data_IF_537197906018
#
_entry.id   IF_537197906018
#
_cell.length_a   1.000
_cell.length_b   1.000
_cell.length_c   1.000
_cell.angle_alpha   90.00
_cell.angle_beta   90.00
_cell.angle_gamma   90.00
#
_symmetry.space_group_name_H-M   'P 1'
#
loop_
_entity.id
_entity.type
_entity.pdbx_description
1 polymer ?
#
# COMPACT_ATOMS: atom_id res chain seq x y z
N UNK A 1 21.21 -17.19 22.64
CA UNK A 1 20.21 -16.88 23.38
C UNK A 1 19.91 -15.13 23.28
N UNK A 2 18.98 -14.78 22.30
CA UNK A 2 18.81 -13.31 22.68
C UNK A 2 17.58 -13.02 23.35
N UNK A 3 17.54 -12.15 24.49
CA UNK A 3 16.07 -11.79 25.34
C UNK A 3 16.06 -9.99 24.05
N UNK A 4 14.89 -10.59 23.85
CA UNK A 4 14.02 -8.84 24.10
C UNK A 4 13.23 -8.59 24.80
N UNK A 5 13.47 -7.62 25.53
CA UNK A 5 12.81 -7.24 26.31
C UNK A 5 11.74 -6.17 25.78
N UNK A 6 10.27 -6.23 26.03
CA UNK A 6 9.69 -5.26 25.72
C UNK A 6 9.42 -4.16 26.84
N UNK A 7 9.67 -2.90 26.60
CA UNK A 7 9.14 -2.07 27.88
C UNK A 7 7.67 -1.54 26.82
N UNK A 8 6.46 -1.93 28.08
CA UNK A 8 5.25 -0.79 27.79
C UNK A 8 5.26 -0.11 28.79
N UNK A 9 5.06 1.23 28.09
CA UNK A 9 4.80 2.83 28.94
C UNK A 9 3.14 2.93 28.85
N UNK A 10 2.35 2.83 29.89
CA UNK A 10 1.28 3.65 29.83
C UNK A 10 1.25 4.86 30.05
N UNK A 11 0.45 5.49 28.68
CA UNK A 11 -0.25 6.82 28.96
C UNK A 11 -1.88 6.99 29.79
N UNK A 12 -1.91 7.92 30.80
CA UNK A 12 -2.88 8.43 31.49
C UNK A 12 -3.30 10.02 30.72
N UNK A 13 -4.98 10.07 30.02
CA UNK A 13 -4.93 11.21 29.68
C UNK A 13 -5.48 12.25 30.83
N UNK A 14 -5.52 13.50 30.80
CA UNK A 14 -6.35 13.84 31.84
C UNK A 14 -5.64 15.58 31.05
N UNK A 15 -6.95 16.75 30.94
CA UNK A 15 -6.72 17.75 30.65
C UNK A 15 -6.98 18.03 29.22
N UNK A 16 -8.43 18.75 28.98
CA UNK A 16 -8.60 19.35 27.55
C UNK A 16 -9.34 20.52 28.03
N UNK A 17 -9.05 21.41 28.54
CA UNK A 17 -9.37 22.38 28.45
C UNK A 17 -10.36 23.34 27.17
N UNK A 18 -11.46 23.89 27.57
CA UNK A 18 -11.80 24.24 26.16
C UNK A 18 -11.98 25.64 25.59
N UNK A 19 -11.49 26.09 24.38
CA UNK A 19 -11.02 26.94 23.94
C UNK A 19 -12.42 27.41 22.85
N UNK A 20 -13.41 28.25 23.06
CA UNK A 20 -14.71 28.76 22.05
C UNK A 20 -13.98 29.25 20.77
N UNK A 21 -14.44 28.90 19.57
CA UNK A 21 -14.03 29.96 19.11
C UNK A 21 -15.55 30.40 18.25
N UNK A 22 -15.62 31.36 18.21
CA UNK A 22 -16.43 31.97 17.48
C UNK A 22 -16.48 32.27 15.91
N UNK A 23 -17.24 31.68 15.13
CA UNK A 23 -17.49 31.94 13.82
C UNK A 23 -18.42 32.82 13.11
N UNK A 24 -17.95 33.74 12.56
CA UNK A 24 -18.78 35.11 11.69
C UNK A 24 -18.69 33.89 10.21
N UNK A 25 -20.22 33.76 9.58
CA UNK A 25 -20.30 33.45 7.89
C UNK A 25 -20.39 34.28 7.04
N UNK A 26 -18.95 34.24 6.20
CA UNK A 26 -18.77 35.27 5.45
C UNK A 26 -19.71 34.15 3.94
N UNK A 27 -21.19 34.82 3.83
CA UNK A 27 -21.71 34.02 2.84
C UNK A 27 -20.90 34.70 0.95
N UNK A 28 -20.60 34.11 0.68
CA UNK A 28 -20.67 33.84 -0.81
C UNK A 28 -21.90 32.72 -2.11
N UNK A 29 -22.39 34.05 -2.70
CA UNK A 29 -23.34 33.90 -3.61
C UNK A 29 -22.69 33.14 -5.01
N UNK A 30 -23.67 32.36 -4.85
CA UNK A 30 -22.60 31.91 -6.52
C UNK A 30 -24.08 31.96 -7.29
N UNK A 31 -23.40 32.71 -8.44
CA UNK A 31 -24.11 33.21 -9.73
C UNK A 31 -24.49 32.16 -10.48
N UNK A 32 -25.96 31.89 -10.34
CA UNK A 32 -26.37 30.49 -11.47
C UNK A 32 -26.49 31.67 -13.24
N UNK A 33 -25.42 30.81 -13.71
CA UNK A 33 -25.60 30.51 -15.22
C UNK A 33 -26.34 29.71 -16.15
N UNK A 34 -27.87 29.95 -16.70
CA UNK A 34 -28.69 29.26 -16.89
C UNK A 34 -28.01 28.74 -18.09
N UNK A 35 -27.96 27.57 -18.41
CA UNK A 35 -27.80 26.82 -20.11
C UNK A 35 -29.28 25.90 -20.42
N UNK A 36 -29.69 26.10 -21.50
CA UNK A 36 -30.78 26.07 -21.80
C UNK A 36 -30.77 23.89 -21.94
N UNK A 37 -32.17 23.54 -21.63
CA UNK A 37 -32.50 21.98 -22.30
C UNK A 37 -32.17 22.19 -23.97
N UNK A 38 -32.38 20.76 -24.01
CA UNK A 38 -32.52 20.40 -25.09
C UNK A 38 -32.69 18.67 -24.82
N UNK A 39 -33.95 18.10 -24.70
CA UNK A 39 -34.18 16.88 -24.79
C UNK A 39 -34.51 16.39 -26.09
N UNK A 40 -34.28 15.54 -26.17
CA UNK A 40 -34.45 14.06 -26.98
C UNK A 40 -33.83 12.88 -26.79
N UNK A 41 -35.11 11.88 -26.32
CA UNK A 41 -35.17 10.22 -26.51
C UNK A 41 -35.85 10.66 -28.21
N UNK A 42 -36.35 8.55 -27.67
CA UNK A 42 -35.19 7.56 -27.89
C UNK A 42 -35.74 6.54 -29.33
N UNK A 43 -34.73 5.84 -29.11
CA UNK A 43 -35.02 4.46 -30.03
C UNK A 43 -34.03 3.42 -29.48
N UNK A 44 -34.75 2.32 -29.11
CA UNK A 44 -34.02 1.02 -29.21
C UNK A 44 -33.71 0.31 -30.67
N UNK A 45 -32.51 -0.27 -31.23
CA UNK A 45 -32.43 -1.42 -31.78
C UNK A 45 -31.00 -1.94 -32.36
N UNK A 46 -31.27 -3.46 -31.33
CA UNK A 46 -30.34 -4.35 -31.55
C UNK A 46 -29.81 -4.35 -33.09
N UNK A 47 -28.70 -5.03 -33.38
CA UNK A 47 -27.96 -5.59 -33.99
C UNK A 47 -26.80 -5.90 -34.65
N UNK A 48 -25.87 -6.68 -34.12
CA UNK A 48 -24.78 -7.70 -35.18
C UNK A 48 -23.34 -7.24 -35.01
N UNK A 49 -22.65 -8.18 -34.60
CA UNK A 49 -21.17 -8.20 -34.62
C UNK A 49 -20.60 -7.89 -36.12
N UNK A 50 -19.41 -6.98 -36.16
CA UNK A 50 -18.34 -6.87 -36.63
C UNK A 50 -16.98 -5.98 -36.24
N UNK A 51 -16.30 -6.92 -36.53
CA UNK A 51 -14.65 -6.85 -35.75
C UNK A 51 -14.17 -5.27 -37.11
N UNK A 52 -14.32 -3.93 -36.62
CA UNK A 52 -13.07 -3.33 -37.66
C UNK A 52 -12.43 -2.56 -36.65
N UNK A 53 -11.04 -2.57 -36.29
CA UNK A 53 -9.78 -1.84 -35.96
C UNK A 53 -9.74 -0.22 -36.41
N UNK A 54 -10.34 0.73 -35.60
CA UNK A 54 -10.05 2.19 -35.85
C UNK A 54 -9.56 2.60 -33.96
N UNK A 55 -8.28 3.35 -34.16
CA UNK A 55 -8.45 3.52 -32.65
C UNK A 55 -9.54 5.70 -32.66
N UNK A 56 -10.21 5.55 -31.70
CA UNK A 56 -10.39 7.06 -31.63
C UNK A 56 -9.63 8.25 -32.15
N UNK A 57 -10.16 9.72 -32.18
CA UNK A 57 -9.31 10.44 -32.13
C UNK A 57 -9.32 11.01 -30.59
N UNK A 58 -8.01 11.55 -30.99
CA UNK A 58 -7.19 12.23 -29.82
C UNK A 58 -7.92 13.18 -28.82
N UNK A 59 -8.76 13.29 -27.63
CA UNK A 59 -9.16 13.49 -27.03
C UNK A 59 -8.23 14.62 -26.43
N UNK A 60 -9.00 16.20 -26.59
CA UNK A 60 -8.47 17.58 -26.99
C UNK A 60 -7.97 17.65 -25.21
N UNK A 61 -6.62 18.08 -25.05
CA UNK A 61 -6.19 18.19 -23.04
C UNK A 61 -6.78 19.03 -22.91
N UNK A 62 -7.71 19.11 -21.92
CA UNK A 62 -7.47 20.02 -20.75
C UNK A 62 -6.63 20.54 -19.98
N UNK A 63 -6.24 21.97 -20.67
CA UNK A 63 -5.72 22.64 -20.48
C UNK A 63 -5.79 22.94 -18.67
N UNK A 64 -5.36 22.33 -17.77
CA UNK A 64 -5.94 22.44 -16.22
C UNK A 64 -5.48 24.03 -16.20
N UNK A 65 -5.62 25.15 -15.78
CA UNK A 65 -5.03 26.42 -15.23
C UNK A 65 -4.09 26.11 -14.04
N UNK A 66 -2.92 26.82 -14.47
CA UNK A 66 -2.51 26.77 -13.30
C UNK A 66 -2.67 28.03 -12.77
N UNK A 67 -2.94 27.10 -11.41
CA UNK A 67 -3.70 28.00 -10.21
C UNK A 67 -2.38 27.76 -9.18
N UNK A 68 -1.50 28.24 -9.33
CA UNK A 68 0.10 28.97 -8.28
C UNK A 68 0.85 30.04 -8.82
N UNK A 69 -0.29 31.34 -8.86
CA UNK A 69 0.87 32.39 -8.86
C UNK A 69 -0.11 33.40 -8.06
N UNK A 70 0.66 33.50 -6.85
CA UNK A 70 0.91 34.81 -6.10
C UNK A 70 1.96 34.72 -4.89
N UNK A 71 3.01 35.68 -5.62
CA UNK A 71 3.71 36.11 -3.59
C UNK A 71 3.05 37.27 -3.90
N UNK A 72 3.54 37.75 -2.39
CA UNK A 72 3.59 38.72 -1.87
C UNK A 72 2.66 38.39 -0.62
N UNK A 73 2.65 38.13 0.70
CA UNK A 73 2.70 38.47 1.85
C UNK A 73 4.14 38.42 3.14
N UNK A 74 4.24 39.02 3.12
CA UNK A 74 5.89 39.03 3.71
C UNK A 74 4.82 39.05 5.64
N UNK A 75 5.36 38.12 6.08
CA UNK A 75 5.12 37.69 7.51
C UNK A 75 6.51 37.37 7.91
N UNK A 76 7.21 38.40 9.10
CA UNK A 76 7.80 38.46 10.13
C UNK A 76 8.10 36.88 10.53
N UNK A 77 9.46 37.16 10.57
CA UNK A 77 10.46 36.22 11.02
C UNK A 77 10.71 36.29 12.58
N UNK A 78 10.03 35.52 13.33
CA UNK A 78 10.45 35.02 14.58
C UNK A 78 10.76 33.48 15.20
N UNK A 79 12.35 33.71 14.79
CA UNK A 79 12.85 32.10 15.61
C UNK A 79 12.30 30.92 15.43
N UNK A 80 11.46 30.68 14.42
CA UNK A 80 10.95 29.30 13.94
C UNK A 80 11.80 28.30 13.27
N UNK A 81 12.79 27.74 13.59
CA UNK A 81 13.54 27.01 12.41
C UNK A 81 12.35 26.17 11.66
N UNK A 82 12.54 26.85 10.51
CA UNK A 82 11.60 26.35 9.65
C UNK A 82 12.22 24.46 9.34
N UNK A 83 10.92 23.83 9.29
CA UNK A 83 11.74 22.37 9.10
C UNK A 83 11.99 22.05 7.47
N UNK A 84 11.58 22.86 6.61
CA UNK A 84 12.57 23.12 5.22
C UNK A 84 14.49 22.70 5.38
N UNK A 85 14.72 23.67 6.32
CA UNK A 85 16.14 23.56 6.19
C UNK A 85 17.04 22.32 7.10
N UNK A 86 16.45 21.61 7.52
CA UNK A 86 17.16 19.95 7.97
C UNK A 86 17.24 18.86 7.21
N UNK A 87 16.98 18.95 5.42
CA UNK A 87 16.79 18.19 4.37
C UNK A 87 18.45 18.48 3.83
N UNK A 88 19.10 18.67 4.26
CA UNK A 88 20.79 18.98 3.48
C UNK A 88 20.85 17.60 3.58
N UNK A 89 21.86 17.50 2.62
CA UNK A 89 21.96 16.70 1.19
C UNK A 89 22.38 15.39 2.09
N UNK A 90 22.11 14.72 2.52
CA UNK A 90 22.85 13.15 2.79
C UNK A 90 22.79 12.47 1.41
N UNK A 91 24.07 11.99 1.32
CA UNK A 91 24.36 11.19 0.40
C UNK A 91 23.75 9.87 0.63
N UNK A 92 22.68 9.73 0.20
CA UNK A 92 22.21 8.67 -0.09
C UNK A 92 22.20 7.78 -1.23
N UNK A 93 23.03 6.29 -1.27
CA UNK A 93 23.38 6.08 -2.81
C UNK A 93 21.84 5.81 -3.33
N UNK A 94 22.08 6.28 -5.10
CA UNK A 94 20.66 6.14 -5.52
C UNK A 94 20.87 4.59 -5.77
N UNK A 95 19.64 3.92 -5.46
CA UNK A 95 19.04 2.90 -6.01
C UNK A 95 19.06 2.45 -7.30
N UNK A 96 19.80 1.42 -7.62
CA UNK A 96 20.15 1.06 -9.37
C UNK A 96 18.86 -0.69 -9.39
N UNK A 97 17.99 -0.31 -9.35
CA UNK A 97 16.96 -1.18 -9.69
C UNK A 97 17.32 -2.51 -10.58
N UNK A 98 17.20 -4.42 -10.60
CA UNK A 98 18.20 -5.32 -10.99
C UNK A 98 16.88 -5.49 -12.23
N UNK A 99 16.97 -5.98 -13.55
CA UNK A 99 15.94 -7.33 -14.13
C UNK A 99 15.92 -8.48 -13.34
N UNK A 100 14.58 -8.43 -13.15
CA UNK A 100 13.95 -9.16 -12.81
C UNK A 100 13.28 -10.46 -13.63
N UNK A 101 14.50 -11.46 -13.37
CA UNK A 101 13.73 -12.63 -14.22
C UNK A 101 12.11 -13.28 -14.33
N UNK A 102 11.47 -13.81 -15.29
CA UNK A 102 9.91 -14.30 -15.16
C UNK A 102 10.08 -15.58 -14.26
N UNK A 103 11.45 -16.56 -14.66
CA UNK A 103 11.36 -17.40 -13.74
C UNK A 103 11.63 -17.64 -12.02
N UNK A 104 12.18 -16.59 -11.50
CA UNK A 104 11.97 -15.88 -10.39
C UNK A 104 10.51 -15.86 -9.91
N UNK A 105 9.38 -15.22 -10.58
CA UNK A 105 8.28 -14.58 -9.69
C UNK A 105 7.41 -16.54 -9.98
N UNK A 106 8.41 -17.46 -10.66
CA UNK A 106 7.37 -18.70 -10.63
C UNK A 106 7.67 -19.37 -9.38
N UNK A 107 8.92 -19.73 -9.44
CA UNK A 107 9.87 -19.73 -8.30
C UNK A 107 9.38 -19.72 -6.59
N UNK A 108 9.33 -18.17 -6.66
CA UNK A 108 8.58 -17.65 -5.68
C UNK A 108 7.41 -17.70 -5.17
N UNK A 109 6.61 -17.89 -5.93
CA UNK A 109 5.21 -18.52 -5.35
C UNK A 109 5.22 -19.78 -5.38
N UNK A 110 6.12 -20.87 -6.19
CA UNK A 110 6.13 -22.40 -5.84
C UNK A 110 7.01 -22.30 -4.34
N UNK A 111 8.17 -21.21 -4.24
CA UNK A 111 8.64 -21.37 -3.01
C UNK A 111 7.64 -21.32 -1.46
N UNK A 112 6.89 -20.26 -1.40
CA UNK A 112 5.83 -19.67 -0.72
C UNK A 112 4.80 -20.47 -0.66
N UNK A 113 3.89 -21.41 -1.63
CA UNK A 113 3.15 -22.56 -1.37
C UNK A 113 3.53 -23.86 -0.80
N UNK A 114 4.38 -23.98 -1.23
CA UNK A 114 5.40 -25.17 -0.45
C UNK A 114 5.61 -24.97 0.44
N UNK A 115 6.55 -24.06 1.33
CA UNK A 115 6.30 -23.90 2.85
C UNK A 115 5.38 -23.71 3.79
N UNK A 116 4.35 -22.96 3.11
CA UNK A 116 2.64 -23.05 3.68
C UNK A 116 2.19 -24.56 4.25
N UNK A 117 2.47 -25.53 2.83
CA UNK A 117 1.66 -26.51 2.09
C UNK A 117 2.93 -27.75 3.07
N UNK A 118 4.52 -27.40 3.53
CA UNK A 118 5.04 -28.21 4.43
C UNK A 118 4.57 -27.95 6.01
N UNK A 119 4.32 -26.47 6.76
CA UNK A 119 3.74 -26.28 7.73
C UNK A 119 3.14 -26.98 7.68
N UNK A 120 1.90 -26.84 7.25
CA UNK A 120 0.19 -27.27 7.46
C UNK A 120 0.56 -28.66 7.73
N UNK A 121 1.44 -29.29 6.74
CA UNK A 121 1.55 -30.57 6.97
C UNK A 121 1.70 -30.98 8.19
N UNK A 122 2.92 -30.68 8.85
CA UNK A 122 3.33 -30.64 10.12
C UNK A 122 2.56 -30.58 10.97
N UNK A 123 1.71 -29.31 10.70
CA UNK A 123 0.52 -28.75 11.92
C UNK A 123 -0.94 -29.93 11.97
N UNK A 124 -1.17 -31.15 10.84
CA UNK A 124 -1.68 -32.10 11.15
C UNK A 124 -1.48 -33.35 11.10
N UNK A 125 -0.20 -33.40 11.42
CA UNK A 125 0.92 -34.44 12.19
C UNK A 125 0.33 -34.29 13.67
N UNK A 126 0.75 -32.79 14.21
CA UNK A 126 0.30 -32.35 15.34
C UNK A 126 -0.46 -32.49 15.83
N UNK A 127 -1.94 -32.03 15.36
CA UNK A 127 -3.10 -31.64 15.55
C UNK A 127 -4.01 -32.29 13.60
N UNK A 128 -4.66 -33.47 13.77
CA UNK A 128 -5.33 -33.97 13.13
C UNK A 128 -6.68 -33.37 12.74
N UNK A 129 -7.03 -32.62 13.13
CA UNK A 129 -8.55 -31.66 13.27
C UNK A 129 -7.69 -30.59 12.21
N UNK A 130 -6.53 -29.98 13.03
CA UNK A 130 -6.58 -29.00 11.65
C UNK A 130 -5.60 -29.20 10.11
N UNK A 131 -6.48 -29.29 9.11
CA UNK A 131 -6.40 -29.55 7.84
C UNK A 131 -4.81 -29.19 6.98
N UNK A 132 -4.00 -29.76 6.46
CA UNK A 132 -2.67 -29.15 5.91
C UNK A 132 -3.23 -27.90 5.42
N UNK A 133 -3.88 -27.81 3.83
CA UNK A 133 -4.21 -27.00 3.45
C UNK A 133 -4.57 -25.80 4.37
N UNK A 134 -5.44 -25.81 5.11
CA UNK A 134 -6.15 -24.38 5.68
C UNK A 134 -5.18 -23.48 5.82
N UNK A 135 -4.03 -23.76 6.23
CA UNK A 135 -2.69 -22.64 6.40
C UNK A 135 -2.67 -22.15 4.78
N UNK A 136 -2.70 -22.99 4.05
CA UNK A 136 -2.81 -22.37 2.57
C UNK A 136 -3.68 -21.81 1.85
N UNK A 137 -4.52 -22.22 1.92
CA UNK A 137 -6.01 -21.23 1.94
C UNK A 137 -5.92 -20.21 2.79
N UNK A 138 -5.46 -19.74 3.78
CA UNK A 138 -5.71 -18.86 4.40
C UNK A 138 -4.64 -17.49 4.34
N UNK A 139 -3.36 -17.88 3.99
CA UNK A 139 -2.26 -17.23 3.48
C UNK A 139 -2.23 -16.64 1.99
N UNK A 140 -2.63 -17.27 1.48
CA UNK A 140 -3.06 -17.00 -0.22
C UNK A 140 -4.34 -16.37 -0.28
N UNK A 141 -5.40 -16.26 0.96
CA UNK A 141 -6.47 -15.81 0.56
C UNK A 141 -6.09 -13.51 1.71
N UNK A 142 -5.14 -14.27 2.62
CA UNK A 142 -5.04 -13.15 3.29
C UNK A 142 -3.43 -11.94 2.42
N UNK A 143 -2.53 -12.86 1.64
CA UNK A 143 -2.02 -12.15 0.52
C UNK A 143 -2.88 -11.21 -0.25
N UNK A 144 -4.15 -11.96 -0.74
CA UNK A 144 -4.75 -11.97 -2.21
C UNK A 144 -5.30 -10.50 -1.63
N UNK A 145 -6.24 -10.27 -0.39
CA UNK A 145 -7.17 -9.17 0.18
C UNK A 145 -5.62 -8.15 0.27
N UNK A 146 -4.81 -8.72 1.07
CA UNK A 146 -3.41 -7.57 1.56
C UNK A 146 -2.85 -6.85 0.05
N UNK A 147 -3.14 -7.58 -1.02
CA UNK A 147 -2.48 -6.91 -2.54
C UNK A 147 -3.79 -5.85 -2.86
N UNK A 148 -5.45 -6.48 -3.09
CA UNK A 148 -6.50 -5.79 -3.22
C UNK A 148 -6.70 -4.31 -2.54
N UNK A 149 -6.39 -4.45 -1.14
CA UNK A 149 -6.19 -3.39 -0.13
C UNK A 149 -4.89 -2.44 -0.47
N UNK A 150 -3.96 -2.85 -0.86
CA UNK A 150 -3.11 -2.07 -1.26
C UNK A 150 -3.08 -1.38 -2.51
N UNK A 151 -3.84 -1.91 -3.60
CA UNK A 151 -4.20 -1.37 -5.27
C UNK A 151 -5.55 -0.61 -5.00
N UNK A 152 -6.15 -0.68 -3.62
CA UNK A 152 -7.13 0.40 -3.40
C UNK A 152 -6.76 1.23 -2.43
N UNK A 153 -5.40 1.36 -1.92
CA UNK A 153 -4.85 2.44 -1.59
C UNK A 153 -4.03 3.69 -2.87
N UNK A 154 -3.87 3.19 -3.70
CA UNK A 154 -3.78 3.73 -5.33
C UNK A 154 -4.95 4.57 -5.65
N UNK A 155 -6.08 4.23 -5.28
CA UNK A 155 -7.25 4.68 -6.05
C UNK A 155 -7.67 6.15 -5.26
N UNK A 156 -8.30 7.04 -6.07
CA UNK A 156 -8.80 8.14 -5.89
C UNK A 156 -9.91 7.72 -4.62
N UNK A 157 -10.61 6.93 -5.39
CA UNK A 157 -11.89 6.98 -4.77
C UNK A 157 -11.75 6.19 -3.13
N UNK A 158 -10.54 5.54 -2.78
CA UNK A 158 -10.28 5.42 -1.31
C UNK A 158 -9.83 6.77 -0.33
N UNK A 159 -9.99 7.70 -1.06
CA UNK A 159 -10.00 9.52 -0.43
C UNK A 159 -8.49 9.25 1.09
N UNK A 160 -9.17 8.96 2.01
CA UNK A 160 -8.27 9.05 3.48
C UNK A 160 -7.01 8.33 3.24
N UNK A 161 -7.19 6.87 2.56
CA UNK A 161 -6.32 5.96 2.36
C UNK A 161 -5.27 6.42 1.39
N UNK A 162 -5.73 6.97 0.33
CA UNK A 162 -5.06 7.11 -1.03
C UNK A 162 -4.31 8.53 -0.79
N UNK A 163 -5.26 9.30 0.51
CA UNK A 163 -3.88 10.23 0.93
C UNK A 163 -3.01 10.16 1.71
N UNK A 164 -2.53 9.35 2.36
CA UNK A 164 -1.92 8.92 3.56
C UNK A 164 -1.06 7.77 2.25
N UNK A 165 -1.51 6.94 1.49
CA UNK A 165 -0.76 6.17 0.69
C UNK A 165 0.18 6.77 0.11
N UNK A 166 -0.59 7.54 -0.92
CA UNK A 166 0.19 7.76 -1.92
C UNK A 166 0.69 9.22 -1.82
N UNK A 167 0.60 10.75 -1.62
CA UNK A 167 1.32 11.40 -1.39
C UNK A 167 2.40 10.95 0.00
N UNK A 168 1.82 11.01 1.02
CA UNK A 168 2.69 10.69 2.25
C UNK A 168 3.46 9.55 2.36
N UNK A 169 3.64 8.46 1.88
CA UNK A 169 3.98 7.20 1.44
C UNK A 169 4.77 7.15 0.48
N UNK A 170 4.06 7.61 -0.77
CA UNK A 170 5.20 7.36 -2.37
C UNK A 170 5.95 8.34 -2.65
N UNK A 171 4.82 9.82 -1.92
CA UNK A 171 5.75 11.18 -2.52
C UNK A 171 6.75 11.73 -1.70
N UNK A 172 5.95 11.94 -0.14
CA UNK A 172 6.88 12.45 0.49
C UNK A 172 8.02 11.59 1.45
N UNK A 173 7.60 10.55 2.15
CA UNK A 173 8.75 9.62 2.86
C UNK A 173 9.57 8.97 2.43
N UNK A 174 8.99 8.19 1.20
CA UNK A 174 9.69 7.51 0.03
C UNK A 174 9.70 7.59 -1.16
N UNK A 175 9.95 8.87 -1.61
CA UNK A 175 9.86 9.14 -3.38
C UNK A 175 11.25 8.00 -3.97
N UNK A 176 10.97 8.05 -5.35
CA UNK A 176 11.73 7.32 -6.19
C UNK A 176 13.13 8.07 -5.63
N UNK A 177 13.33 9.05 -5.94
CA UNK A 177 15.09 9.70 -5.75
C UNK A 177 15.56 9.42 -4.27
N UNK A 178 14.86 9.09 -3.42
CA UNK A 178 15.42 8.89 -1.96
C UNK A 178 14.21 7.50 -1.70
N UNK A 179 14.78 6.35 -2.54
CA UNK A 179 14.00 5.64 -1.94
C UNK A 179 14.56 4.66 -1.30
N UNK A 180 15.81 4.60 -0.77
CA UNK A 180 16.71 4.44 0.47
C UNK A 180 16.47 5.29 1.34
N UNK A 181 16.85 4.77 2.82
CA UNK A 181 17.05 5.46 4.00
C UNK A 181 17.81 5.00 4.83
N UNK A 182 18.96 6.03 5.47
CA UNK A 182 19.33 4.80 6.17
C UNK A 182 19.15 4.69 7.43
N UNK A 183 19.59 3.23 7.76
CA UNK A 183 18.57 2.46 8.84
C UNK A 183 18.72 3.28 10.24
N UNK A 184 19.59 4.26 10.70
CA UNK A 184 19.72 4.83 11.99
C UNK A 184 17.90 5.81 11.93
N UNK A 185 17.70 6.11 10.78
CA UNK A 185 16.66 6.61 10.72
C UNK A 185 15.08 6.59 10.08
N UNK A 186 14.98 5.46 10.82
CA UNK A 186 13.39 4.72 10.48
C UNK A 186 12.11 5.48 11.51
N UNK A 187 12.61 6.87 11.69
CA UNK A 187 11.46 7.76 12.69
C UNK A 187 10.93 7.93 11.08
N UNK A 188 10.41 7.36 10.84
CA UNK A 188 8.83 7.60 10.27
C UNK A 188 8.09 8.26 11.00
N UNK A 189 8.21 9.62 11.36
CA UNK A 189 7.08 10.47 12.20
C UNK A 189 6.17 10.59 11.36
N UNK A 190 4.85 9.34 11.85
CA UNK A 190 3.65 9.68 11.59
C UNK A 190 3.44 11.00 11.86
N UNK A 191 3.05 12.36 10.39
CA UNK A 191 2.42 13.31 10.77
C UNK A 191 1.33 13.06 11.76
N UNK A 192 1.33 13.89 12.52
CA UNK A 192 0.54 14.30 13.95
C UNK A 192 -1.05 14.15 13.00
N UNK A 193 -1.55 13.28 13.11
CA UNK A 193 -3.04 13.34 12.72
C UNK A 193 -3.85 12.60 11.63
N UNK A 194 -2.57 11.66 10.68
CA UNK A 194 -2.72 10.60 9.74
C UNK A 194 -3.14 9.36 9.91
N UNK A 195 -3.67 8.74 8.63
CA UNK A 195 -4.17 7.72 8.81
C UNK A 195 -3.30 6.89 8.94
N UNK A 196 -2.97 5.90 10.30
CA UNK A 196 -2.41 4.59 10.68
C UNK A 196 -2.43 3.66 8.90
N UNK A 197 -1.80 3.70 7.90
CA UNK A 197 -1.40 2.32 7.18
C UNK A 197 -2.05 1.45 7.27
N UNK A 198 -1.30 0.97 8.73
CA UNK A 198 -1.59 -0.64 9.15
C UNK A 198 -3.22 -0.56 9.16
N UNK A 199 -3.80 -0.03 10.13
CA UNK A 199 -5.37 -0.06 10.23
C UNK A 199 -6.12 -0.75 8.71
N UNK A 200 -5.02 -0.33 7.72
CA UNK A 200 -6.43 -0.47 6.40
C UNK A 200 -6.18 -2.18 6.06
N UNK A 201 -4.75 -2.20 7.13
CA UNK A 201 -4.67 -4.13 6.16
C UNK A 201 -5.61 -5.11 7.83
N UNK A 202 -6.08 -4.58 8.40
CA UNK A 202 -7.05 -5.08 9.22
C UNK A 202 -8.01 -6.47 8.58
N UNK A 203 -8.60 -5.77 7.80
CA UNK A 203 -9.82 -6.92 7.03
C UNK A 203 -8.86 -7.87 6.33
N UNK A 204 -7.34 -7.81 6.42
CA UNK A 204 -6.42 -8.95 5.01
C UNK A 204 -6.09 -9.95 6.56
N UNK A 205 -6.22 -9.57 7.50
CA UNK A 205 -5.99 -10.71 8.37
C UNK A 205 -6.91 -11.22 9.19
N UNK A 206 -7.93 -10.96 8.73
CA UNK A 206 -9.02 -11.75 9.42
C UNK A 206 -10.12 -12.68 7.99
N UNK A 207 -9.64 -12.08 6.64
CA UNK A 207 -10.72 -12.50 5.62
C UNK A 207 -10.17 -14.42 5.36
N UNK A 208 -8.66 -14.11 5.42
CA UNK A 208 -8.19 -16.03 5.39
C UNK A 208 -9.10 -16.95 6.91
N UNK A 209 -9.21 -16.35 7.43
CA UNK A 209 -9.61 -17.47 8.75
C UNK A 209 -11.32 -17.47 8.90
N UNK A 210 -11.83 -15.99 8.44
CA UNK A 210 -13.79 -16.07 7.97
C UNK A 210 -13.57 -16.55 6.97
N UNK A 211 -12.70 -16.62 5.91
CA UNK A 211 -13.37 -17.89 4.93
C UNK A 211 -13.51 -20.06 5.47
N UNK A 212 -12.31 -19.94 5.99
CA UNK A 212 -11.92 -21.46 6.98
C UNK A 212 -12.87 -21.37 7.66
N UNK A 213 -13.55 -20.83 8.80
CA UNK A 213 -14.71 -20.67 9.34
C UNK A 213 -16.20 -20.62 8.18
N UNK A 214 -16.00 -20.42 7.75
CA UNK A 214 -17.02 -20.35 6.45
C UNK A 214 -17.06 -21.78 5.91
N UNK A 215 -15.82 -22.70 5.46
CA UNK A 215 -16.17 -24.09 5.32
C UNK A 215 -15.87 -24.63 6.05
N UNK A 216 -16.43 -24.26 7.48
CA UNK A 216 -16.77 -25.29 8.50
C UNK A 216 -15.08 -26.16 9.38
N UNK A 217 -14.55 -25.80 8.72
CA UNK A 217 -12.75 -26.20 9.40
C UNK A 217 -12.77 -25.87 10.78
N UNK A 218 -12.33 -26.81 11.01
CA UNK A 218 -12.19 -26.90 12.82
C UNK A 218 -11.61 -25.85 13.65
N UNK A 219 -11.68 -25.42 15.24
CA UNK A 219 -11.34 -24.31 15.49
C UNK A 219 -9.61 -24.46 15.47
N UNK A 220 -8.85 -25.33 15.66
CA UNK A 220 -7.61 -25.64 15.31
C UNK A 220 -7.29 -25.12 13.97
N UNK A 221 -7.62 -25.56 13.07
CA UNK A 221 -7.38 -24.90 12.03
C UNK A 221 -7.68 -24.02 11.39
N UNK A 222 -8.39 -22.92 11.88
CA UNK A 222 -9.13 -21.33 12.19
C UNK A 222 -7.47 -20.55 13.05
N UNK A 223 -7.65 -21.39 13.97
CA UNK A 223 -6.60 -20.75 14.57
C UNK A 223 -4.87 -20.46 14.06
N UNK A 224 -4.78 -21.82 13.65
CA UNK A 224 -3.49 -22.04 12.18
C UNK A 224 -3.47 -20.51 11.60
N UNK A 225 -5.07 -20.78 10.60
CA UNK A 225 -4.88 -19.47 9.90
C UNK A 225 -4.67 -18.45 10.53
N UNK A 226 -5.28 -18.27 11.36
CA UNK A 226 -4.96 -16.76 11.86
C UNK A 226 -3.87 -16.31 11.93
N UNK A 227 -2.94 -17.28 12.73
CA UNK A 227 -1.38 -17.12 13.41
C UNK A 227 -0.53 -16.70 11.90
N UNK A 228 -1.04 -17.63 10.62
CA UNK A 228 -0.57 -17.40 9.27
C UNK A 228 -0.31 -16.45 8.79
N UNK A 229 -1.86 -15.56 8.70
CA UNK A 229 -2.35 -14.08 8.57
C UNK A 229 -1.53 -13.01 9.26
N UNK A 230 -1.56 -13.19 10.51
CA UNK A 230 -0.60 -12.39 11.26
C UNK A 230 1.00 -12.28 10.94
N UNK A 231 0.94 -13.63 10.86
CA UNK A 231 2.59 -13.52 10.56
C UNK A 231 2.90 -13.17 9.01
N UNK A 232 2.07 -13.84 8.00
CA UNK A 232 2.15 -13.12 6.46
C UNK A 232 2.25 -11.47 6.56
N UNK A 233 1.06 -10.55 7.58
CA UNK A 233 1.30 -9.36 7.64
C UNK A 233 2.23 -8.74 7.90
N UNK A 234 2.91 -9.35 9.37
CA UNK A 234 4.25 -8.78 9.54
C UNK A 234 5.56 -8.66 8.91
N UNK A 235 5.68 -9.79 8.43
CA UNK A 235 6.20 -10.89 7.41
C UNK A 235 6.45 -9.38 6.40
N UNK A 236 5.65 -8.92 5.72
CA UNK A 236 5.10 -7.95 4.69
C UNK A 236 5.88 -6.51 5.16
N UNK A 237 4.92 -6.78 6.12
CA UNK A 237 5.60 -4.86 6.93
C UNK A 237 7.03 -5.20 7.22
N UNK A 238 7.97 -5.72 7.50
CA UNK A 238 9.53 -5.99 7.78
C UNK A 238 9.83 -6.09 6.42
N UNK A 239 9.81 -6.62 5.77
CA UNK A 239 9.55 -6.94 3.95
C UNK A 239 10.15 -5.14 3.02
N UNK A 240 8.65 -4.65 3.29
CA UNK A 240 9.06 -3.27 3.05
C UNK A 240 9.44 -2.50 3.79
N UNK A 241 9.58 -2.30 4.90
CA UNK A 241 10.50 -1.49 5.76
C UNK A 241 12.39 -1.96 5.64
N UNK A 242 12.23 -3.42 5.19
CA UNK A 242 14.12 -3.50 4.39
C UNK A 242 14.08 -3.34 2.82
N UNK A 243 13.11 -2.96 2.18
CA UNK A 243 13.08 -2.54 1.12
C UNK A 243 13.43 -1.00 0.83
N UNK A 244 13.41 0.05 1.76
CA UNK A 244 13.50 0.91 2.00
C UNK A 244 15.11 1.78 2.89
N UNK A 245 15.79 0.09 3.56
CA UNK A 245 16.77 0.41 4.14
C UNK A 245 17.85 0.49 3.36
N UNK A 246 18.82 1.03 3.78
CA UNK A 246 20.53 0.73 2.75
C UNK A 246 21.25 0.31 3.61
N UNK A 247 21.86 -0.18 3.29
CA UNK A 247 22.74 -1.56 4.40
C UNK A 247 22.04 -2.50 4.94
N UNK A 248 20.65 -2.78 4.77
CA UNK A 248 19.66 -4.32 5.42
C UNK A 248 20.68 -4.93 5.28
N UNK A 249 20.67 -6.51 6.42
CA UNK A 249 21.52 -7.58 6.69
C UNK A 249 20.39 -8.14 4.98
N UNK A 250 19.45 -8.05 4.73
CA UNK A 250 18.83 -8.74 3.98
C UNK A 250 19.48 -8.72 2.24
N UNK A 251 20.28 -7.22 2.05
CA UNK A 251 21.36 -7.39 0.86
C UNK A 251 22.00 -8.53 0.57
N UNK A 252 22.52 -8.80 1.21
CA UNK A 252 23.62 -10.35 1.10
C UNK A 252 22.86 -11.23 0.00
N UNK A 253 21.41 -11.56 -0.01
CA UNK A 253 20.79 -12.38 -0.36
C UNK A 253 20.31 -11.83 -2.15
N UNK A 254 20.34 -12.63 -3.23
CA UNK A 254 20.48 -12.21 -4.78
C UNK A 254 18.44 -12.07 -4.60
N UNK A 255 17.75 -13.29 -3.96
CA UNK A 255 16.29 -13.16 -4.33
C UNK A 255 15.92 -11.26 -3.27
N UNK A 256 16.25 -11.36 -2.42
CA UNK A 256 15.79 -10.08 -1.88
C UNK A 256 16.13 -8.38 -2.95
N UNK A 257 17.34 -8.78 -3.29
CA UNK A 257 17.53 -7.45 -4.76
C UNK A 257 16.54 -7.54 -6.20
N UNK A 258 16.16 -8.65 -6.14
CA UNK A 258 15.23 -8.82 -7.11
C UNK A 258 13.47 -8.46 -6.81
N UNK A 259 13.40 -8.93 -5.48
CA UNK A 259 12.11 -8.37 -4.71
C UNK A 259 12.27 -6.38 -4.63
N UNK A 260 12.97 -6.33 -3.96
CA UNK A 260 13.18 -4.83 -3.97
C UNK A 260 13.06 -4.01 -5.21
N UNK A 261 13.06 -4.60 -6.01
CA UNK A 261 13.45 -4.28 -7.63
C UNK A 261 12.05 -4.19 -7.95
N UNK A 262 11.33 -5.02 -7.80
CA UNK A 262 9.84 -5.13 -7.96
C UNK A 262 9.42 -3.80 -7.18
N UNK A 263 9.46 -3.66 -5.67
CA UNK A 263 9.20 -2.34 -5.17
C UNK A 263 9.33 -1.38 -5.70
N UNK A 264 10.63 -1.38 -6.14
CA UNK A 264 11.37 -0.14 -6.79
C UNK A 264 10.15 0.56 -7.78
N UNK A 265 10.38 -0.04 -9.36
CA UNK A 265 9.22 0.29 -10.04
C UNK A 265 8.12 0.61 -9.72
N UNK A 266 7.30 -0.39 -8.63
CA UNK A 266 6.45 -0.13 -8.40
C UNK A 266 6.12 1.61 -7.81
N UNK A 267 6.90 2.44 -6.99
CA UNK A 267 7.21 4.16 -6.54
C UNK A 267 7.95 4.72 -7.93
N UNK A 268 8.61 4.62 -8.79
CA UNK A 268 9.24 4.82 -9.69
C UNK A 268 8.28 5.12 -10.99
N UNK A 269 7.34 4.66 -11.42
CA UNK A 269 6.68 4.37 -12.64
C UNK A 269 5.61 5.22 -12.29
N UNK A 270 4.26 4.04 -12.37
CA UNK A 270 2.80 4.79 -12.14
C UNK A 270 2.17 4.34 -11.24
N UNK A 271 2.97 3.97 -9.77
CA UNK A 271 2.23 2.74 -8.95
C UNK A 271 0.88 2.37 -9.03
N UNK A 272 0.93 1.49 -10.48
CA UNK A 272 -0.29 0.64 -10.67
C UNK A 272 -0.25 -0.99 -11.07
N UNK A 273 1.00 -1.50 -10.48
CA UNK A 273 1.87 -2.62 -10.75
C UNK A 273 2.59 -2.79 -9.70
N UNK A 274 2.82 -4.66 -9.70
CA UNK A 274 3.81 -4.58 -8.29
C UNK A 274 3.65 -4.06 -6.92
N UNK A 275 1.80 -4.68 -6.45
CA UNK A 275 1.49 -4.56 -5.03
C UNK A 275 1.83 -5.19 -3.74
N UNK A 276 2.35 -6.42 -4.23
CA UNK A 276 2.43 -7.71 -3.38
C UNK A 276 4.20 -7.06 -2.50
N UNK A 277 4.19 -7.83 -1.81
CA UNK A 277 5.93 -7.33 -1.35
C UNK A 277 6.67 -8.84 -1.71
N UNK A 278 5.88 -10.22 -1.16
CA UNK A 278 6.69 -11.13 -1.45
C UNK A 278 6.27 -12.48 -2.17
N UNK A 279 5.15 -12.37 -2.87
CA UNK A 279 4.32 -13.39 -3.78
C UNK A 279 3.51 -12.63 -4.68
N UNK A 280 4.46 -12.77 -6.03
CA UNK A 280 3.54 -11.45 -6.96
C UNK A 280 2.31 -12.18 -8.20
N UNK A 281 2.06 -13.46 -7.58
CA UNK A 281 1.12 -14.50 -8.53
C UNK A 281 -0.52 -13.49 -8.73
N UNK A 282 -0.97 -12.79 -7.69
CA UNK A 282 -2.07 -12.35 -7.81
C UNK A 282 -1.34 -10.72 -8.43
N UNK A 283 -0.49 -10.24 -8.50
CA UNK A 283 -0.49 -8.81 -9.72
C UNK A 283 -0.09 -9.92 -10.83
N UNK A 284 0.51 -10.64 -11.50
CA UNK A 284 1.03 -11.43 -12.33
C UNK A 284 -0.98 -11.49 -12.90
N UNK A 285 -1.60 -12.33 -12.48
CA UNK A 285 -2.87 -12.18 -12.63
C UNK A 285 -3.82 -11.13 -13.19
N UNK A 286 -3.72 -10.28 -12.18
CA UNK A 286 -4.59 -9.18 -12.13
C UNK A 286 -4.68 -8.02 -12.70
N UNK A 287 -3.43 -7.41 -12.55
CA UNK A 287 -2.46 -6.31 -12.30
C UNK A 287 -1.40 -6.03 -13.82
N UNK A 288 -0.78 -7.16 -13.82
CA UNK A 288 0.15 -7.47 -14.12
C UNK A 288 1.61 -7.06 -13.62
N UNK A 289 2.47 -7.43 -14.16
CA UNK A 289 4.02 -7.69 -12.91
C UNK A 289 5.42 -6.53 -13.86
N UNK A 290 5.49 -5.57 -13.12
CA UNK A 290 6.38 -4.70 -14.51
C UNK A 290 7.92 -4.79 -13.80
N UNK A 291 8.90 -5.30 -14.67
CA UNK A 291 10.10 -5.88 -14.36
C UNK A 291 11.38 -4.93 -15.06
N UNK A 292 11.26 -3.96 -14.93
CA UNK A 292 12.04 -3.09 -15.99
C UNK A 292 10.95 -2.26 -16.57
#
# INVERSE_FOLDING_TARGET
MWSARVSFRSYTPTDITQSSFVLTPAACIPRKRRAHHRLKHPSLLVKFLRLSSHPPPLAKRCIVPDCFSSPDSAVVDTQGGTPAKIWHQLDVPHYTPRKVPRWFLLLLTFAHNATYGAIGILLTCLSPSAPWWALVVSSNTTATIGILTHWAGHQRWSRAWFKTHVPGHHTFFRPEKRFLTDAARTDERQFPGEFDERLAYIPSAFTGPLLLAALQVPGTGILAGVGASVFLLLAAEELHNAFHTAGHQWERWEMFHYLRSLHYYHHARDMQHNFAMGDFSVDWLLFGVRRQ
#
